data_IF_959258120906
#
_entry.id   IF_959258120906
#
_cell.length_a   1.000
_cell.length_b   1.000
_cell.length_c   1.000
_cell.angle_alpha   90.00
_cell.angle_beta   90.00
_cell.angle_gamma   90.00
#
_symmetry.space_group_name_H-M   'P 1'
#
loop_
_entity.id
_entity.type
_entity.pdbx_description
1 polymer ?
#
# COMPACT_ATOMS: atom_id res chain seq x y z
N UNK A 1 -13.83 -12.23 -28.38
CA UNK A 1 -12.88 -12.02 -27.24
C UNK A 1 -13.24 -9.86 -27.66
N UNK A 2 -13.74 -9.57 -26.24
CA UNK A 2 -13.76 -7.68 -26.20
C UNK A 2 -12.00 -7.83 -25.95
N UNK A 3 -11.79 -6.82 -27.26
CA UNK A 3 -10.76 -5.99 -26.85
C UNK A 3 -10.29 -5.15 -26.06
N UNK A 4 -10.54 -5.12 -24.98
CA UNK A 4 -10.35 -3.79 -23.55
C UNK A 4 -8.82 -3.96 -23.64
N UNK A 5 -9.14 -2.29 -23.47
CA UNK A 5 -8.14 -1.62 -23.23
C UNK A 5 -7.61 -1.39 -21.95
N UNK A 6 -6.47 -1.59 -21.10
CA UNK A 6 -6.35 -1.06 -19.71
C UNK A 6 -5.59 0.32 -19.64
N UNK A 7 -5.91 0.82 -18.70
CA UNK A 7 -5.54 2.48 -19.14
C UNK A 7 -5.34 3.08 -17.55
N UNK A 8 -4.23 3.36 -17.04
CA UNK A 8 -3.87 4.19 -16.46
C UNK A 8 -4.63 5.44 -16.04
N UNK A 9 -5.42 5.54 -14.41
CA UNK A 9 -6.19 6.87 -14.50
C UNK A 9 -6.02 7.72 -13.31
N UNK A 10 -4.95 6.64 -12.56
CA UNK A 10 -4.35 7.85 -11.38
C UNK A 10 -3.23 7.18 -10.63
N UNK A 11 -1.98 8.09 -10.26
CA UNK A 11 -1.10 7.84 -9.61
C UNK A 11 -0.82 8.26 -8.62
N UNK A 12 -0.12 7.39 -7.48
CA UNK A 12 -0.04 7.96 -6.49
C UNK A 12 1.34 7.29 -5.35
N UNK A 13 2.30 7.88 -5.14
CA UNK A 13 3.61 7.97 -4.86
C UNK A 13 4.12 8.29 -3.49
N UNK A 14 4.55 7.23 -2.95
CA UNK A 14 5.31 7.21 -1.43
C UNK A 14 6.79 6.96 -1.50
N UNK A 15 7.71 7.40 -1.79
CA UNK A 15 9.04 7.74 -1.58
C UNK A 15 9.84 8.23 -0.80
N UNK A 16 11.12 7.58 -0.63
CA UNK A 16 12.54 8.59 -0.21
C UNK A 16 12.64 9.80 -1.17
N UNK A 17 12.16 9.71 -2.42
CA UNK A 17 12.46 10.83 -3.14
C UNK A 17 11.33 11.81 -3.51
N UNK A 18 10.31 11.64 -2.87
CA UNK A 18 8.99 12.36 -2.45
C UNK A 18 7.46 12.16 -1.96
N UNK A 19 6.75 12.20 -1.89
CA UNK A 19 5.64 12.14 -2.07
C UNK A 19 4.81 13.10 -2.81
N UNK A 20 3.36 12.24 -3.58
CA UNK A 20 3.29 12.43 -4.49
C UNK A 20 4.24 12.43 -6.26
N UNK A 21 3.28 12.49 -7.26
CA UNK A 21 4.17 12.17 -8.13
C UNK A 21 4.97 13.58 -8.81
N UNK A 22 4.41 14.61 -8.17
CA UNK A 22 5.35 15.66 -8.92
C UNK A 22 6.78 16.23 -7.84
N UNK A 23 6.56 15.94 -6.84
CA UNK A 23 8.11 15.83 -5.75
C UNK A 23 8.82 14.89 -5.94
N UNK A 24 8.15 13.48 -6.24
CA UNK A 24 8.68 12.15 -6.59
C UNK A 24 9.51 12.65 -7.72
N UNK A 25 8.94 13.00 -9.03
CA UNK A 25 9.74 13.01 -10.14
C UNK A 25 10.82 14.56 -10.13
N UNK A 26 10.65 15.12 -9.20
CA UNK A 26 11.92 16.36 -8.55
C UNK A 26 12.76 15.88 -7.98
N UNK A 27 12.61 14.88 -7.15
CA UNK A 27 13.30 14.23 -6.11
C UNK A 27 14.52 13.17 -7.26
N UNK A 28 14.03 12.35 -8.05
CA UNK A 28 14.60 11.07 -8.82
C UNK A 28 15.37 12.06 -9.57
N UNK A 29 14.72 13.52 -9.98
CA UNK A 29 15.91 13.66 -10.89
C UNK A 29 17.01 14.72 -10.53
N UNK A 30 16.95 14.56 -9.33
CA UNK A 30 17.66 15.23 -8.50
C UNK A 30 19.33 14.51 -7.81
N UNK A 31 20.33 15.33 -7.49
CA UNK A 31 21.32 14.58 -7.16
C UNK A 31 21.20 13.37 -5.94
N UNK A 32 21.30 12.13 -6.12
CA UNK A 32 21.34 11.53 -4.94
C UNK A 32 22.29 11.83 -3.81
N UNK A 33 21.00 12.13 -2.94
CA UNK A 33 21.02 12.04 -1.40
C UNK A 33 22.07 11.13 -0.98
N UNK A 34 23.00 11.61 0.02
CA UNK A 34 23.80 10.39 1.03
C UNK A 34 22.87 10.26 2.27
N UNK A 35 22.82 8.73 2.73
CA UNK A 35 22.12 8.54 4.14
C UNK A 35 21.17 7.10 3.66
N UNK A 36 20.37 7.58 4.64
CA UNK A 36 19.69 6.14 4.71
C UNK A 36 18.10 6.52 3.58
N UNK A 37 17.95 6.22 2.80
CA UNK A 37 16.72 6.68 1.87
C UNK A 37 14.90 6.19 2.15
N UNK A 38 15.19 6.58 3.59
CA UNK A 38 14.02 6.56 4.43
C UNK A 38 12.71 7.72 3.93
N UNK A 39 11.21 7.28 3.95
CA UNK A 39 10.67 8.19 3.83
C UNK A 39 10.31 9.08 5.20
N UNK A 40 10.65 10.22 4.94
CA UNK A 40 10.76 11.18 6.08
C UNK A 40 9.70 12.09 5.99
N UNK A 41 9.24 12.90 6.90
CA UNK A 41 8.00 13.58 6.68
C UNK A 41 6.74 13.05 6.25
N UNK A 42 6.42 12.05 6.80
CA UNK A 42 5.09 11.05 6.31
C UNK A 42 4.09 11.15 7.38
N UNK A 43 3.22 11.91 7.66
CA UNK A 43 1.87 11.96 8.71
C UNK A 43 0.89 10.89 7.95
N UNK A 44 0.99 9.49 8.56
CA UNK A 44 -0.29 8.96 8.11
C UNK A 44 -1.50 9.38 8.73
N UNK A 45 -1.71 10.32 9.47
CA UNK A 45 -3.15 10.43 9.95
C UNK A 45 -3.96 11.12 9.03
N UNK A 46 -3.35 12.15 8.09
CA UNK A 46 -4.45 12.26 6.75
C UNK A 46 -4.81 11.23 5.97
N UNK A 47 -4.13 10.18 6.10
CA UNK A 47 -4.81 9.52 4.78
C UNK A 47 -5.83 8.44 5.62
N UNK A 48 -6.39 8.24 7.09
CA UNK A 48 -7.10 7.36 8.12
C UNK A 48 -8.29 8.39 8.32
N UNK A 49 -8.94 7.85 8.73
CA UNK A 49 -10.53 8.20 9.14
C UNK A 49 -10.07 8.39 10.88
N UNK A 50 -9.31 7.47 11.49
CA UNK A 50 -8.65 8.44 12.76
C UNK A 50 -7.00 7.81 12.90
N UNK A 51 -6.88 8.26 14.01
CA UNK A 51 -4.93 8.04 14.22
C UNK A 51 -4.95 6.84 14.89
N UNK A 52 -5.90 6.24 15.02
CA UNK A 52 -5.88 4.98 16.28
C UNK A 52 -5.85 3.57 14.75
N UNK A 53 -6.41 4.15 14.12
CA UNK A 53 -6.53 3.06 12.59
C UNK A 53 -4.57 2.67 12.46
N UNK A 54 -4.36 4.32 11.78
CA UNK A 54 -3.10 4.51 11.48
C UNK A 54 -1.91 4.02 12.32
N UNK A 55 -2.09 4.33 13.93
CA UNK A 55 -1.39 3.28 14.73
C UNK A 55 -1.54 1.64 14.74
N UNK A 56 -2.62 1.17 14.09
CA UNK A 56 -2.91 -0.42 14.32
C UNK A 56 -2.55 -0.56 12.67
N UNK A 57 -1.42 0.00 12.14
CA UNK A 57 -0.97 -0.24 10.42
C UNK A 57 0.39 -0.62 10.78
N UNK A 58 0.85 -1.42 9.70
CA UNK A 58 2.59 -1.18 9.97
C UNK A 58 2.62 -0.06 8.34
N UNK A 59 3.66 0.43 8.57
CA UNK A 59 4.33 1.35 7.80
C UNK A 59 3.80 1.26 6.18
N UNK A 60 4.58 -0.18 5.87
CA UNK A 60 4.17 -0.43 4.66
C UNK A 60 2.62 0.06 4.24
N UNK A 61 1.58 -0.55 4.82
CA UNK A 61 -0.20 -0.58 5.09
C UNK A 61 -0.10 0.74 4.62
N UNK A 62 0.67 1.64 5.66
CA UNK A 62 0.01 3.45 5.64
C UNK A 62 0.47 3.78 4.32
N UNK A 63 1.62 3.69 3.53
CA UNK A 63 2.09 3.63 2.36
C UNK A 63 1.33 3.19 1.37
N UNK A 64 0.66 2.21 1.49
CA UNK A 64 0.02 2.01 0.65
C UNK A 64 -1.33 2.57 0.63
N UNK A 65 -2.39 2.79 1.69
CA UNK A 65 -3.60 3.62 1.87
C UNK A 65 -2.93 5.12 1.19
N UNK A 66 -2.00 5.84 1.18
CA UNK A 66 -1.42 7.06 0.92
C UNK A 66 -1.31 6.83 -0.39
N UNK A 67 -0.55 6.35 -0.75
CA UNK A 67 -0.48 6.03 -2.45
C UNK A 67 -1.73 5.48 -3.21
N UNK A 68 -2.73 4.90 -2.47
CA UNK A 68 -4.01 4.60 -3.15
C UNK A 68 -5.40 6.03 -3.09
N UNK A 69 -4.92 6.61 -1.89
CA UNK A 69 -5.52 7.74 -1.81
C UNK A 69 -5.52 8.84 -3.29
N UNK A 70 -3.76 9.24 -3.32
CA UNK A 70 -3.57 9.84 -3.94
C UNK A 70 -4.07 9.59 -5.46
N UNK A 71 -4.09 8.56 -5.92
CA UNK A 71 -4.51 7.90 -6.72
C UNK A 71 -5.72 7.91 -6.89
N UNK A 72 -6.76 7.99 -6.45
CA UNK A 72 -8.11 8.07 -6.33
C UNK A 72 -8.40 9.45 -6.23
N UNK A 73 -7.69 9.87 -5.53
CA UNK A 73 -7.79 11.95 -5.55
C UNK A 73 -7.64 12.60 -7.85
N UNK A 74 -6.50 11.65 -8.17
CA UNK A 74 -6.10 11.87 -9.58
C UNK A 74 -7.30 11.68 -10.69
N UNK A 75 -7.86 10.48 -9.95
CA UNK A 75 -8.78 9.66 -11.21
C UNK A 75 -10.23 10.18 -10.56
N UNK A 76 -10.24 10.99 -9.71
CA UNK A 76 -11.75 11.52 -9.45
C UNK A 76 -12.78 10.55 -9.02
N UNK A 77 -14.03 10.52 -9.83
CA UNK A 77 -15.40 9.54 -9.58
C UNK A 77 -15.24 8.50 -10.25
N UNK A 78 -15.36 7.35 -9.83
CA UNK A 78 -14.88 6.09 -9.85
C UNK A 78 -16.53 5.57 -10.94
N UNK A 79 -16.57 5.90 -12.20
CA UNK A 79 -17.51 5.31 -12.76
C UNK A 79 -17.84 3.54 -13.02
N UNK A 80 -16.88 2.56 -12.16
CA UNK A 80 -17.42 1.24 -11.74
C UNK A 80 -17.94 1.36 -10.65
N UNK A 81 -18.58 0.08 -10.48
CA UNK A 81 -19.19 -0.33 -9.36
C UNK A 81 -18.28 -0.97 -8.33
N UNK A 82 -18.53 -1.05 -7.03
CA UNK A 82 -18.14 -1.26 -6.09
C UNK A 82 -17.41 -2.88 -6.02
N UNK A 83 -18.30 -3.64 -6.28
CA UNK A 83 -18.31 -5.18 -6.63
C UNK A 83 -17.60 -5.82 -8.04
N UNK A 84 -17.53 -4.98 -8.89
CA UNK A 84 -16.02 -4.57 -10.24
C UNK A 84 -14.98 -3.70 -9.93
N UNK A 85 -14.60 -3.24 -8.54
CA UNK A 85 -13.72 -2.33 -8.00
C UNK A 85 -13.18 -3.58 -6.93
N UNK A 86 -11.65 -3.68 -7.88
CA UNK A 86 -10.84 -4.70 -7.00
C UNK A 86 -9.52 -3.95 -6.39
N UNK A 87 -8.64 -4.78 -5.82
CA UNK A 87 -7.19 -4.27 -5.25
C UNK A 87 -6.30 -5.27 -5.20
N UNK A 88 -4.94 -4.76 -5.85
CA UNK A 88 -4.20 -5.61 -6.67
C UNK A 88 -2.41 -4.97 -6.06
N UNK A 89 -2.12 -5.39 -4.88
CA UNK A 89 -0.82 -4.94 -4.50
C UNK A 89 -0.15 -5.59 -4.08
N UNK A 90 1.32 -5.52 -4.44
CA UNK A 90 2.30 -6.28 -4.66
C UNK A 90 3.35 -5.91 -3.26
N UNK A 91 3.77 -6.81 -2.87
CA UNK A 91 5.11 -6.30 -1.49
C UNK A 91 5.76 -7.77 -1.44
N UNK A 92 6.99 -7.31 -1.12
CA UNK A 92 8.54 -8.42 -0.85
C UNK A 92 8.01 -9.20 0.49
N UNK A 93 7.40 -8.64 1.94
CA UNK A 93 7.74 -9.32 2.68
C UNK A 93 5.97 -9.06 3.90
N UNK A 94 5.64 -8.01 3.83
CA UNK A 94 4.58 -7.18 4.42
C UNK A 94 4.88 -6.24 5.51
N UNK A 95 4.97 -6.44 6.42
CA UNK A 95 4.50 -5.74 7.94
C UNK A 95 5.96 -6.12 8.28
N UNK A 96 6.97 -5.67 8.23
CA UNK A 96 8.44 -6.14 8.62
C UNK A 96 8.69 -5.33 10.15
N UNK A 97 8.26 -4.22 9.33
CA UNK A 97 8.65 -3.36 10.94
C UNK A 97 7.96 -3.68 11.84
N UNK A 98 6.25 -3.64 11.83
CA UNK A 98 5.95 -4.47 12.84
C UNK A 98 6.37 -5.64 13.37
N UNK A 99 6.67 -6.43 12.74
CA UNK A 99 7.62 -7.70 13.18
C UNK A 99 8.83 -7.56 14.27
N UNK A 100 9.65 -6.57 13.72
CA UNK A 100 10.64 -6.33 14.37
C UNK A 100 10.55 -5.80 15.57
N UNK A 101 9.25 -4.31 15.36
CA UNK A 101 9.03 -4.02 16.89
C UNK A 101 8.77 -4.82 18.30
N UNK A 102 7.46 -5.83 17.60
CA UNK A 102 7.09 -6.82 18.53
C UNK A 102 7.83 -7.99 18.94
N UNK A 103 8.83 -8.42 17.97
CA UNK A 103 9.88 -9.27 18.62
C UNK A 103 10.86 -8.39 19.57
N UNK A 104 11.58 -7.33 19.40
CA UNK A 104 12.03 -6.39 20.25
C UNK A 104 11.31 -6.19 21.65
N UNK A 105 9.91 -6.15 21.66
CA UNK A 105 9.02 -5.93 22.73
C UNK A 105 9.23 -7.54 23.51
N UNK A 106 8.66 -8.72 22.87
CA UNK A 106 8.84 -10.21 22.86
C UNK A 106 10.09 -10.44 23.83
N UNK A 107 11.30 -9.88 23.65
CA UNK A 107 12.63 -10.09 24.12
C UNK A 107 12.51 -9.62 25.29
N UNK A 108 12.28 -8.02 25.52
CA UNK A 108 13.03 -6.95 26.69
C UNK A 108 11.52 -7.16 27.34
N UNK A 109 10.51 -7.63 27.11
CA UNK A 109 9.17 -7.26 28.46
C UNK A 109 8.47 -8.38 28.47
N UNK A 110 8.51 -9.69 27.64
CA UNK A 110 8.22 -10.73 27.50
C UNK A 110 6.79 -10.89 26.92
N UNK A 111 6.33 -11.92 26.63
CA UNK A 111 5.01 -12.42 25.49
C UNK A 111 3.68 -11.64 25.79
N UNK A 112 3.34 -11.35 27.12
CA UNK A 112 2.26 -10.12 27.88
C UNK A 112 2.40 -9.17 27.41
N UNK A 113 3.75 -8.52 26.79
CA UNK A 113 3.45 -7.07 26.05
C UNK A 113 3.32 -6.76 24.48
N UNK A 114 3.20 -8.64 24.06
CA UNK A 114 3.47 -8.53 22.45
C UNK A 114 1.76 -7.89 22.13
N UNK A 115 1.59 -7.51 21.06
CA UNK A 115 0.64 -6.67 20.49
C UNK A 115 -0.49 -7.21 19.96
N UNK A 116 -1.72 -8.17 20.31
CA UNK A 116 -2.25 -9.02 19.66
C UNK A 116 -2.87 -8.75 18.00
N UNK A 117 -2.28 -7.27 17.66
CA UNK A 117 -2.62 -6.57 16.70
C UNK A 117 -1.17 -7.22 15.66
N UNK A 118 -0.25 -8.29 16.42
CA UNK A 118 0.89 -8.15 15.53
C UNK A 118 0.30 -8.98 14.36
N UNK A 119 -0.49 -10.23 13.97
CA UNK A 119 -0.32 -11.03 13.27
C UNK A 119 -1.02 -10.34 11.80
N UNK A 120 -2.39 -9.53 12.44
CA UNK A 120 -3.24 -8.43 11.65
C UNK A 120 -2.28 -7.48 11.01
N UNK A 121 -1.45 -7.07 11.42
CA UNK A 121 -0.13 -6.00 11.13
C UNK A 121 0.78 -6.16 10.16
N UNK A 122 0.77 -7.12 10.23
CA UNK A 122 2.37 -8.27 9.96
C UNK A 122 2.23 -8.69 8.15
N UNK A 123 0.80 -9.24 8.23
CA UNK A 123 0.65 -9.70 7.45
C UNK A 123 0.79 -9.60 5.51
N UNK A 124 1.15 -9.79 4.72
CA UNK A 124 1.47 -9.32 3.34
C UNK A 124 0.31 -8.91 3.12
N UNK A 125 -1.01 -9.69 2.81
CA UNK A 125 -2.54 -9.15 2.81
C UNK A 125 -2.85 -7.76 2.95
N UNK A 126 -2.40 -7.57 4.53
CA UNK A 126 -2.77 -6.46 5.39
C UNK A 126 -2.97 -5.05 4.60
N UNK A 127 -2.31 -4.76 3.81
CA UNK A 127 -2.92 -3.07 2.53
C UNK A 127 -3.59 -3.56 1.57
N UNK A 128 -3.58 -4.99 1.02
CA UNK A 128 -4.63 -5.22 0.22
C UNK A 128 -6.16 -5.10 1.33
N UNK A 129 -5.83 -5.53 2.20
CA UNK A 129 -7.44 -5.87 2.90
C UNK A 129 -7.71 -4.16 3.43
N UNK A 130 -6.93 -3.51 3.72
CA UNK A 130 -6.99 -2.25 4.35
C UNK A 130 -7.56 -1.41 2.94
N UNK A 131 -6.63 -1.17 2.03
CA UNK A 131 -7.16 -0.68 0.56
C UNK A 131 -8.84 -0.96 0.32
N UNK A 132 -8.92 -1.99 0.17
CA UNK A 132 -10.69 -2.46 -0.29
C UNK A 132 -11.31 -2.53 0.77
N UNK A 133 -10.83 -2.44 2.11
CA UNK A 133 -11.99 -2.04 3.51
C UNK A 133 -12.26 -0.39 3.63
N UNK A 134 -11.35 0.47 2.77
CA UNK A 134 -11.44 1.92 2.84
C UNK A 134 -12.41 2.53 1.46
N UNK A 135 -12.04 1.82 0.84
CA UNK A 135 -12.82 2.40 0.06
C UNK A 135 -14.12 1.38 -1.07
N UNK A 136 -14.43 0.66 -0.11
CA UNK A 136 -15.71 -0.06 -0.08
C UNK A 136 -15.44 -1.06 -1.09
N UNK A 137 -14.14 -1.64 -1.62
CA UNK A 137 -14.68 -2.20 -3.02
C UNK A 137 -14.63 -3.56 -2.49
N UNK A 138 -15.59 -4.42 -3.69
CA UNK A 138 -16.28 -5.81 -2.87
C UNK A 138 -15.52 -6.72 -4.27
N UNK A 139 -14.92 -6.26 -5.08
CA UNK A 139 -14.09 -6.96 -6.51
C UNK A 139 -12.67 -7.63 -5.98
N UNK A 140 -12.46 -8.61 -6.75
CA UNK A 140 -11.43 -9.19 -6.33
C UNK A 140 -9.95 -8.58 -5.33
N UNK A 141 -9.59 -8.68 -4.30
CA UNK A 141 -8.74 -8.44 -2.92
C UNK A 141 -7.49 -9.27 -3.19
N UNK A 142 -6.01 -8.95 -4.07
CA UNK A 142 -5.27 -10.30 -3.99
C UNK A 142 -4.04 -9.26 -3.62
N UNK A 143 -2.90 -10.33 -3.10
CA UNK A 143 -1.61 -9.73 -2.77
C UNK A 143 -0.89 -11.25 -3.60
N UNK A 144 0.22 -9.68 -3.72
CA UNK A 144 1.33 -10.84 -5.05
C UNK A 144 2.83 -10.50 -3.93
N UNK A 145 3.00 -11.88 -3.63
CA UNK A 145 4.70 -11.83 -2.55
C UNK A 145 5.47 -12.37 -3.52
N UNK A 146 5.97 -11.44 -3.95
CA UNK A 146 7.28 -12.14 -5.14
C UNK A 146 8.60 -11.11 -5.55
N UNK A 147 9.15 -11.01 -4.12
CA UNK A 147 9.93 -9.94 -3.98
C UNK A 147 10.01 -8.33 -4.80
N UNK A 148 11.02 -8.12 -5.49
CA UNK A 148 11.23 -6.95 -6.32
C UNK A 148 10.17 -6.89 -7.25
N UNK A 149 9.66 -8.33 -7.90
CA UNK A 149 9.09 -8.54 -9.31
C UNK A 149 7.36 -8.06 -8.61
N UNK A 150 6.86 -8.24 -7.45
CA UNK A 150 5.35 -7.94 -6.43
C UNK A 150 4.76 -6.96 -7.20
N UNK A 151 5.22 -6.05 -7.44
CA UNK A 151 4.92 -4.48 -8.28
C UNK A 151 4.01 -5.22 -9.24
N UNK A 152 4.91 -5.22 -10.13
CA UNK A 152 5.28 -5.73 -11.62
C UNK A 152 3.80 -6.97 -11.70
N UNK A 153 4.22 -7.89 -11.01
CA UNK A 153 3.30 -8.97 -10.78
C UNK A 153 1.76 -8.89 -10.35
N UNK A 154 1.54 -7.61 -9.46
CA UNK A 154 0.39 -7.35 -9.26
C UNK A 154 -0.59 -6.38 -10.25
N UNK A 155 0.46 -5.42 -10.66
CA UNK A 155 -0.50 -4.54 -12.15
C UNK A 155 -0.40 -5.65 -13.30
N UNK A 156 -0.06 -6.87 -13.53
CA UNK A 156 -0.34 -7.76 -14.41
C UNK A 156 -1.44 -8.37 -14.39
N UNK A 157 -1.85 -8.88 -12.90
CA UNK A 157 -2.70 -9.89 -12.56
C UNK A 157 -3.95 -8.95 -12.38
N UNK A 158 -3.88 -7.82 -12.04
CA UNK A 158 -5.16 -6.97 -12.33
C UNK A 158 -5.71 -6.47 -13.82
N UNK A 159 -4.42 -6.61 -14.82
CA UNK A 159 -4.17 -6.29 -16.29
C UNK A 159 -5.70 -7.00 -16.64
N UNK A 160 -4.80 -8.22 -16.38
CA UNK A 160 -5.59 -9.21 -16.94
C UNK A 160 -6.70 -10.27 -16.61
N UNK A 161 -7.40 -10.13 -15.22
CA UNK A 161 -8.75 -9.56 -14.76
C UNK A 161 -9.29 -8.76 -15.57
N UNK A 162 -9.16 -7.81 -16.13
CA UNK A 162 -9.69 -6.20 -16.89
C UNK A 162 -10.09 -6.83 -18.29
N UNK A 163 -9.16 -7.34 -18.68
CA UNK A 163 -9.14 -7.98 -20.05
C UNK A 163 -9.96 -8.87 -20.56
N UNK A 164 -9.61 -10.35 -19.73
CA UNK A 164 -10.62 -11.63 -19.22
C UNK A 164 -12.09 -11.49 -19.31
N UNK A 165 -12.59 -10.00 -18.61
CA UNK A 165 -14.10 -10.33 -17.89
C UNK A 165 -14.82 -9.83 -19.46
#
# INVERSE_FOLDING_TARGET
>A
MTNRKVVVTGLGVVSSCGIGTESFWEGLCASPSAGDRRVENFDPTIYFENAKEARRSDRCTQFAIAAAHMAMEQTGELAAETDRSGVFIGTGIGGIETLEEQINILLEKGSRRVSPFLVPMMMPNAATAAVSMKYGFQGPAENTCTACAAGTHAIINASRLITSD
#
